data_IF_117599530165
#
_entry.id   IF_117599530165
#
_cell.length_a   1.000
_cell.length_b   1.000
_cell.length_c   1.000
_cell.angle_alpha   90.00
_cell.angle_beta   90.00
_cell.angle_gamma   90.00
#
_symmetry.space_group_name_H-M   'P 1'
#
loop_
_entity.id
_entity.type
_entity.pdbx_description
1 polymer ?
#
# COMPACT_ATOMS: atom_id res chain seq x y z
N UNK A 1 6.59 14.25 -6.32
CA UNK A 1 7.43 13.65 -6.16
C UNK A 1 7.28 12.46 -7.15
N UNK A 2 8.88 12.38 -7.64
CA UNK A 2 9.63 11.05 -8.24
C UNK A 2 10.02 10.31 -6.98
N UNK A 3 9.57 8.25 -7.35
CA UNK A 3 9.52 7.47 -6.72
C UNK A 3 10.82 7.33 -6.59
N UNK A 4 10.82 6.76 -5.42
CA UNK A 4 12.43 6.31 -5.30
C UNK A 4 12.33 4.69 -4.12
N UNK A 5 13.75 4.60 -3.60
CA UNK A 5 13.74 2.79 -3.02
C UNK A 5 12.63 2.89 -1.85
N UNK A 6 12.52 4.20 -1.07
CA UNK A 6 12.02 4.06 -0.11
C UNK A 6 10.25 3.62 0.22
N UNK A 7 9.33 4.68 -0.77
CA UNK A 7 8.25 4.98 -0.80
C UNK A 7 7.34 3.81 -0.94
N UNK A 8 5.98 3.35 -0.67
CA UNK A 8 5.14 2.11 -0.62
C UNK A 8 4.74 2.44 -2.15
N UNK A 9 4.68 1.59 -3.01
CA UNK A 9 5.18 1.87 -4.30
C UNK A 9 3.68 0.59 -4.64
N UNK A 10 2.95 1.03 -6.07
CA UNK A 10 0.86 -0.10 -5.98
C UNK A 10 1.14 0.44 -7.57
N UNK A 11 0.65 -0.94 -8.07
CA UNK A 11 0.82 -0.85 -9.22
C UNK A 11 -0.65 -1.51 -9.09
N UNK A 12 -1.67 -0.91 -10.22
CA UNK A 12 -2.97 -0.65 -10.11
C UNK A 12 -3.83 -0.93 -11.90
N UNK A 13 -4.70 -1.77 -11.79
CA UNK A 13 -5.41 -1.80 -13.21
C UNK A 13 -6.67 -1.23 -13.39
N UNK A 14 -7.40 -0.99 -13.53
CA UNK A 14 -8.86 -0.16 -14.22
C UNK A 14 -9.57 -1.29 -14.29
N UNK A 15 -10.64 -0.91 -13.16
CA UNK A 15 -11.46 -1.76 -13.12
C UNK A 15 -11.16 -3.07 -11.99
N UNK A 16 -10.03 -2.93 -11.60
CA UNK A 16 -9.56 -4.08 -10.58
C UNK A 16 -8.56 -3.50 -9.02
N UNK A 17 -8.39 -2.32 -8.83
CA UNK A 17 -8.25 -1.91 -7.56
C UNK A 17 -6.50 -2.38 -7.91
N UNK A 18 -5.59 -2.13 -6.73
CA UNK A 18 -4.53 -2.98 -6.71
C UNK A 18 -4.19 -4.33 -6.78
N UNK A 19 -3.00 -4.23 -7.85
CA UNK A 19 -2.40 -5.72 -8.31
C UNK A 19 -1.11 -5.87 -7.32
N UNK A 20 -0.59 -4.63 -7.23
CA UNK A 20 0.68 -5.37 -6.68
C UNK A 20 0.78 -3.65 -5.43
N UNK A 21 1.22 -4.38 -3.91
CA UNK A 21 1.39 -3.28 -3.07
C UNK A 21 3.41 -3.60 -2.30
N UNK A 22 4.07 -2.87 -2.66
CA UNK A 22 5.51 -3.41 -1.98
C UNK A 22 6.33 -2.34 -1.92
N UNK A 23 7.21 -2.06 -1.16
CA UNK A 23 8.78 -1.55 -1.28
C UNK A 23 9.62 -1.76 -2.23
N UNK A 24 9.78 -2.92 -2.68
CA UNK A 24 10.51 -3.75 -3.45
C UNK A 24 10.26 -4.07 -4.45
N UNK A 25 9.86 -3.32 -5.30
CA UNK A 25 9.73 -3.00 -7.35
C UNK A 25 10.74 -1.49 -7.66
N UNK A 26 10.90 -1.74 -9.08
CA UNK A 26 11.27 -0.58 -9.61
C UNK A 26 10.39 0.08 -9.68
N UNK A 27 10.99 1.64 -9.03
CA UNK A 27 9.97 2.86 -9.18
C UNK A 27 9.08 3.27 -10.52
N UNK A 28 9.76 2.60 -11.57
CA UNK A 28 9.75 3.56 -12.89
C UNK A 28 8.45 2.21 -13.25
N UNK A 29 8.13 0.82 -12.76
CA UNK A 29 6.47 0.12 -13.14
C UNK A 29 5.85 0.40 -12.15
N UNK A 30 6.10 1.14 -11.24
CA UNK A 30 4.77 1.54 -10.25
C UNK A 30 3.55 2.51 -10.79
N UNK A 31 2.21 2.44 -10.68
CA UNK A 31 1.57 3.05 -11.16
C UNK A 31 1.26 4.66 -10.19
N UNK A 32 1.79 4.27 -8.98
CA UNK A 32 1.98 5.42 -8.19
C UNK A 32 2.55 4.60 -6.66
N UNK A 33 2.11 6.16 -5.59
CA UNK A 33 2.39 5.76 -4.32
C UNK A 33 1.37 5.40 -3.60
N UNK A 34 1.32 4.40 -2.42
CA UNK A 34 0.20 4.31 -1.43
C UNK A 34 0.86 5.41 -0.92
N UNK A 35 -0.11 6.28 -0.15
CA UNK A 35 0.72 7.62 0.78
C UNK A 35 0.37 7.28 2.27
N UNK A 36 0.09 6.03 3.06
CA UNK A 36 -0.30 5.35 3.77
C UNK A 36 -1.58 6.20 4.90
N UNK A 37 -2.29 6.35 3.71
CA UNK A 37 -4.18 6.46 3.95
C UNK A 37 -4.83 5.67 3.12
N UNK A 38 -5.55 4.78 4.27
CA UNK A 38 -6.86 4.10 3.53
C UNK A 38 -8.17 3.90 4.35
N UNK A 39 -9.27 4.41 4.05
CA UNK A 39 -10.53 3.97 4.09
C UNK A 39 -10.90 2.79 3.84
N UNK A 40 -11.06 2.32 5.09
CA UNK A 40 -11.66 0.56 5.98
C UNK A 40 -13.23 0.60 6.15
N UNK A 41 -13.83 0.07 4.88
CA UNK A 41 -14.99 -0.16 5.45
C UNK A 41 -15.84 -0.75 6.43
N UNK A 42 -16.39 -1.49 7.44
CA UNK A 42 -17.07 -2.15 7.91
C UNK A 42 -16.98 -3.76 7.59
N UNK A 43 -17.16 -3.80 6.30
CA UNK A 43 -17.63 -5.15 5.97
C UNK A 43 -16.35 -6.00 5.52
N UNK A 44 -15.52 -4.85 4.99
CA UNK A 44 -14.00 -5.28 4.76
C UNK A 44 -13.15 -5.97 5.92
N UNK A 45 -13.89 -5.53 7.54
CA UNK A 45 -12.74 -5.67 8.54
C UNK A 45 -12.42 -7.01 9.17
N UNK A 46 -13.39 -8.16 9.13
CA UNK A 46 -13.08 -9.58 9.49
C UNK A 46 -11.85 -9.75 8.28
N UNK A 47 -11.94 -10.08 7.10
CA UNK A 47 -11.19 -10.49 5.98
C UNK A 47 -9.76 -9.63 5.67
N UNK A 48 -9.52 -7.87 6.32
CA UNK A 48 -8.58 -7.45 6.45
C UNK A 48 -7.58 -7.99 7.74
N UNK A 49 -8.27 -8.17 9.15
CA UNK A 49 -7.96 -8.60 10.28
C UNK A 49 -6.93 -10.01 9.88
N UNK A 50 -7.91 -10.81 9.42
CA UNK A 50 -7.15 -11.95 9.28
C UNK A 50 -6.25 -12.14 7.92
N UNK A 51 -6.25 -11.29 6.86
CA UNK A 51 -5.21 -11.11 5.97
C UNK A 51 -3.64 -10.44 6.88
N UNK A 52 -3.85 -9.49 7.71
CA UNK A 52 -2.63 -8.93 8.46
C UNK A 52 -2.66 -9.64 9.40
N UNK A 53 -3.42 -10.77 9.77
CA UNK A 53 -2.87 -11.71 11.41
C UNK A 53 -1.82 -12.46 10.64
N UNK A 54 -2.49 -13.09 9.55
CA UNK A 54 -1.71 -14.01 8.47
C UNK A 54 -0.30 -13.37 7.91
N UNK A 55 -0.15 -12.39 7.61
CA UNK A 55 1.28 -11.72 7.66
C UNK A 55 2.32 -11.80 8.49
N UNK A 56 1.47 -11.41 9.48
CA UNK A 56 2.12 -11.32 10.82
C UNK A 56 2.81 -12.19 11.50
N UNK A 57 1.86 -13.48 11.40
CA UNK A 57 2.03 -15.15 11.94
C UNK A 57 3.40 -15.19 11.01
N UNK A 58 3.04 -15.30 9.83
CA UNK A 58 4.38 -15.79 8.46
C UNK A 58 5.69 -14.55 9.07
N UNK A 59 5.83 -13.63 9.40
CA UNK A 59 6.95 -13.08 9.58
C UNK A 59 6.47 -11.26 10.15
N UNK A 60 6.75 -11.18 11.66
CA UNK A 60 6.30 -9.73 11.85
C UNK A 60 7.27 -8.83 11.70
N UNK A 61 8.41 -9.14 10.79
CA UNK A 61 8.87 -7.89 9.91
C UNK A 61 8.53 -7.38 9.23
N UNK A 62 7.49 -8.28 8.05
CA UNK A 62 6.81 -7.26 7.31
C UNK A 62 5.83 -5.75 7.02
N UNK A 63 5.45 -5.32 6.85
CA UNK A 63 5.29 -4.37 6.26
C UNK A 63 3.36 -4.10 6.77
N UNK A 64 2.55 -4.08 7.34
CA UNK A 64 1.28 -4.23 7.27
C UNK A 64 0.31 -3.65 5.98
N UNK A 65 0.97 -3.20 4.56
CA UNK A 65 0.41 -3.18 3.64
C UNK A 65 0.90 -4.73 2.71
N UNK A 66 1.77 -5.61 3.53
CA UNK A 66 2.41 -6.81 3.03
C UNK A 66 0.80 -7.61 3.31
N UNK A 67 0.30 -7.18 4.60
CA UNK A 67 -1.44 -8.15 4.45
C UNK A 67 -2.40 -7.20 4.09
N UNK A 68 -2.39 -6.14 2.98
CA UNK A 68 -3.08 -5.88 1.71
C UNK A 68 -2.76 -6.82 0.59
N UNK A 69 -1.69 -6.68 0.13
CA UNK A 69 -1.14 -7.55 -0.81
C UNK A 69 -1.81 -9.05 -0.36
N UNK A 70 -1.55 -9.35 0.35
CA UNK A 70 -2.32 -11.00 1.33
C UNK A 70 -4.03 -10.93 0.88
N UNK A 71 -4.23 -9.75 1.38
CA UNK A 71 -6.01 -9.78 1.06
C UNK A 71 -6.15 -9.82 -0.72
N UNK A 72 -5.27 -9.11 -1.40
CA UNK A 72 -5.61 -9.01 -2.61
C UNK A 72 -5.21 -10.58 -3.58
N UNK A 73 -4.51 -11.17 -2.99
CA UNK A 73 -4.24 -12.52 -3.30
C UNK A 73 -5.20 -13.50 -3.28
N UNK A 74 -5.78 -12.83 -2.25
CA UNK A 74 -7.30 -14.14 -1.52
C UNK A 74 -8.37 -13.80 -2.84
N UNK A 75 -8.09 -12.80 -3.37
CA UNK A 75 -8.88 -12.27 -4.35
C UNK A 75 -10.16 -11.21 -3.66
N UNK A 76 -9.78 -10.30 -2.61
CA UNK A 76 -10.51 -9.30 -2.28
C UNK A 76 -10.25 -8.03 -3.14
N UNK A 77 -10.67 -6.97 -3.41
CA UNK A 77 -10.75 -5.79 -4.51
C UNK A 77 -10.21 -4.98 -2.97
N UNK A 78 -8.92 -4.47 -3.04
CA UNK A 78 -8.73 -2.94 -2.37
C UNK A 78 -8.74 -1.80 -3.86
N UNK A 79 -9.83 -1.46 -3.52
CA UNK A 79 -9.86 -0.09 -4.69
C UNK A 79 -8.89 1.49 -4.53
N UNK A 80 -8.74 1.96 -5.24
CA UNK A 80 -7.53 3.02 -5.16
C UNK A 80 -8.27 4.54 -5.85
N UNK A 81 -8.02 5.49 -5.00
CA UNK A 81 -8.82 6.68 -5.35
C UNK A 81 -7.59 7.85 -5.19
N UNK A 82 -7.04 8.02 -6.72
CA UNK A 82 -5.99 8.89 -7.07
C UNK A 82 -6.57 10.64 -6.36
N UNK A 83 -5.27 11.07 -5.67
CA UNK A 83 -5.50 12.70 -5.00
C UNK A 83 -4.89 13.53 -5.98
N UNK A 84 -4.11 13.08 -7.28
CA UNK A 84 -3.70 13.99 -8.10
C UNK A 84 -2.32 14.40 -7.76
N UNK A 85 -1.85 15.47 -8.23
CA UNK A 85 -0.44 16.10 -8.28
C UNK A 85 -0.55 17.39 -6.69
N UNK A 86 -0.40 16.54 -5.71
CA UNK A 86 -0.45 17.71 -4.39
C UNK A 86 1.17 17.80 -4.16
N UNK A 87 1.52 18.79 -3.32
CA UNK A 87 2.35 18.39 -2.43
C UNK A 87 2.35 18.34 -0.97
N UNK A 88 2.95 16.89 -0.56
CA UNK A 88 2.80 15.95 0.36
C UNK A 88 3.99 15.46 0.32
N UNK A 89 4.52 15.10 2.29
CA UNK A 89 5.53 14.19 2.37
C UNK A 89 5.12 13.79 4.25
N UNK A 90 5.67 12.34 4.14
CA UNK A 90 5.64 11.23 4.96
C UNK A 90 7.03 12.05 6.01
N UNK A 91 7.02 12.73 6.93
CA UNK A 91 7.65 12.71 8.16
C UNK A 91 8.94 11.98 8.95
N UNK A 92 9.89 11.08 8.22
CA UNK A 92 10.11 10.15 8.49
C UNK A 92 11.81 10.22 9.93
N UNK A 93 12.03 11.43 9.15
CA UNK A 93 13.27 11.64 10.01
C UNK A 93 13.65 13.22 9.74
N UNK A 94 15.02 13.99 10.39
CA UNK A 94 15.20 14.84 10.74
C UNK A 94 15.24 15.63 8.87
N UNK A 95 15.65 15.24 7.83
CA UNK A 95 15.65 15.87 6.74
C UNK A 95 13.98 15.84 5.99
N UNK A 96 13.13 15.54 6.42
CA UNK A 96 11.97 15.63 6.46
C UNK A 96 11.30 17.18 6.56
N UNK A 97 11.75 17.46 7.70
CA UNK A 97 10.94 18.75 7.96
C UNK A 97 11.61 20.02 7.61
N UNK A 98 12.43 20.20 6.60
CA UNK A 98 12.86 20.96 5.57
C UNK A 98 12.07 21.96 4.68
#
# INVERSE_FOLDING_TARGET
KVLADEEMKVITEEGKGVQRITKLMDPATATGEYIGVTLIEADAAEELADALKTTFERDPDLYYEDGYQELVNRGFTVDVAPIGTVTWVEIDNHDDLK
#
